data_IF_613427480078
#
_entry.id   IF_613427480078
#
_cell.length_a   1.000
_cell.length_b   1.000
_cell.length_c   1.000
_cell.angle_alpha   90.00
_cell.angle_beta   90.00
_cell.angle_gamma   90.00
#
_symmetry.space_group_name_H-M   'P 1'
#
loop_
_entity.id
_entity.type
_entity.pdbx_description
1 polymer ?
#
# COMPACT_ATOMS: atom_id res chain seq x y z
N UNK A 1 9.19 31.33 25.38
CA UNK A 1 8.31 30.50 25.15
C UNK A 1 8.99 29.66 24.42
N UNK A 2 9.60 28.00 25.10
CA UNK A 2 10.15 27.05 23.84
C UNK A 2 8.65 26.29 23.70
N UNK A 3 9.08 26.24 22.10
CA UNK A 3 7.77 25.48 21.53
C UNK A 3 7.81 24.11 21.67
N UNK A 4 7.90 22.88 22.82
CA UNK A 4 8.20 21.82 22.86
C UNK A 4 7.45 21.42 21.31
N UNK A 5 8.01 21.37 20.01
CA UNK A 5 7.64 20.25 19.26
C UNK A 5 7.96 19.27 19.65
N UNK A 6 6.81 18.48 20.58
CA UNK A 6 6.71 17.25 21.02
C UNK A 6 6.85 16.44 19.74
N UNK A 7 7.90 15.40 19.28
CA UNK A 7 8.39 14.92 18.54
C UNK A 7 6.87 13.46 18.76
N UNK A 8 6.01 13.75 17.77
CA UNK A 8 4.70 12.46 18.31
C UNK A 8 5.50 11.66 17.05
N UNK A 9 6.31 10.79 17.28
CA UNK A 9 6.59 9.74 16.32
C UNK A 9 5.39 9.49 16.02
N UNK A 10 5.98 9.28 14.25
CA UNK A 10 4.85 9.23 13.04
C UNK A 10 4.21 7.42 13.51
N UNK A 11 4.76 7.00 14.29
CA UNK A 11 3.85 5.45 14.57
C UNK A 11 3.48 5.71 15.65
N UNK A 12 2.95 6.13 16.37
CA UNK A 12 2.00 6.34 17.34
C UNK A 12 0.11 6.40 16.57
N UNK A 13 -0.32 4.82 16.36
CA UNK A 13 -1.09 4.08 15.85
C UNK A 13 -2.27 4.48 16.37
N UNK A 14 -2.52 4.55 17.57
CA UNK A 14 -4.05 5.23 18.32
C UNK A 14 -4.60 6.31 18.39
N UNK A 15 -3.62 7.63 18.09
CA UNK A 15 -4.39 8.95 18.43
C UNK A 15 -4.57 9.57 17.14
N UNK A 16 -5.52 10.11 16.76
CA UNK A 16 -6.33 10.94 16.02
C UNK A 16 -5.14 12.14 16.17
N UNK A 17 -4.17 12.62 15.03
CA UNK A 17 -3.68 13.98 15.05
C UNK A 17 -4.90 14.90 15.10
N UNK A 18 -4.44 16.06 15.34
CA UNK A 18 -5.30 17.52 15.08
C UNK A 18 -5.12 17.82 13.68
N UNK A 19 -4.34 17.52 12.75
CA UNK A 19 -3.74 17.83 11.24
C UNK A 19 -4.09 16.42 10.67
N UNK A 20 -4.23 16.62 9.23
CA UNK A 20 -3.95 15.39 8.40
C UNK A 20 -2.71 15.10 8.06
N UNK A 21 -2.90 13.62 8.38
CA UNK A 21 -1.06 13.43 7.62
C UNK A 21 -0.99 13.38 6.38
N UNK A 22 -1.54 12.79 5.71
CA UNK A 22 -1.41 12.40 4.20
C UNK A 22 -3.60 12.56 3.77
N UNK A 23 -3.16 12.22 2.70
CA UNK A 23 -4.87 11.91 1.59
C UNK A 23 -4.73 10.49 1.75
N UNK A 24 -6.67 9.87 1.50
CA UNK A 24 -6.53 8.19 1.46
C UNK A 24 -6.94 8.58 0.30
N UNK A 25 -6.72 7.04 -0.18
CA UNK A 25 -6.99 6.33 -1.66
C UNK A 25 -7.92 5.18 -1.12
N UNK A 26 -9.11 5.29 -2.20
CA UNK A 26 -9.56 5.90 -3.45
C UNK A 26 -10.13 7.42 -3.49
N UNK A 27 -9.49 8.37 -3.95
CA UNK A 27 -10.04 10.04 -3.57
C UNK A 27 -11.48 9.87 -4.43
N UNK A 28 -12.09 10.27 -2.97
CA UNK A 28 -13.35 10.61 -3.05
C UNK A 28 -13.96 11.92 -2.88
N UNK A 29 -14.24 12.70 -3.64
CA UNK A 29 -15.20 13.94 -3.17
C UNK A 29 -16.36 13.84 -2.49
N UNK A 30 -15.84 14.21 -1.27
CA UNK A 30 -17.00 14.45 0.01
C UNK A 30 -17.08 15.91 0.06
N UNK A 31 -17.63 16.21 1.22
CA UNK A 31 -17.80 17.59 1.46
C UNK A 31 -16.65 18.80 1.52
N UNK A 32 -15.10 17.91 2.07
CA UNK A 32 -13.86 18.77 1.33
C UNK A 32 -13.72 17.68 0.51
N UNK A 33 -12.62 18.56 -0.35
CA UNK A 33 -12.21 18.51 -2.23
C UNK A 33 -11.28 16.99 -1.68
N UNK A 34 -11.19 16.26 -0.79
CA UNK A 34 -10.59 15.17 -0.81
C UNK A 34 -10.15 14.59 0.69
N UNK A 35 -10.47 13.25 0.62
CA UNK A 35 -9.97 12.74 1.85
C UNK A 35 -9.16 12.93 2.61
N UNK A 36 -8.60 13.08 3.90
CA UNK A 36 -7.48 13.40 4.53
C UNK A 36 -7.40 12.01 5.76
N UNK A 37 -6.53 11.67 5.91
CA UNK A 37 -5.60 10.71 6.68
C UNK A 37 -5.68 10.91 8.21
N UNK A 38 -5.92 10.65 9.61
CA UNK A 38 -5.63 11.35 10.22
C UNK A 38 -4.88 10.64 11.55
N UNK A 39 -4.60 9.10 10.94
CA UNK A 39 -3.82 8.13 11.74
C UNK A 39 -2.81 7.70 10.52
N UNK A 40 -1.75 7.11 11.37
CA UNK A 40 -0.48 6.60 10.29
C UNK A 40 -0.92 5.44 9.65
N UNK A 41 -1.68 4.41 10.16
CA UNK A 41 -2.54 3.22 9.85
C UNK A 41 -2.88 3.59 8.51
N UNK A 42 -4.26 4.45 8.55
CA UNK A 42 -4.76 4.98 7.57
C UNK A 42 -3.62 5.13 6.25
N UNK A 43 -3.19 6.24 6.96
CA UNK A 43 -1.68 7.01 5.66
C UNK A 43 -0.64 5.58 5.11
N UNK A 44 -0.38 4.50 5.73
CA UNK A 44 0.21 3.86 5.29
C UNK A 44 -0.37 2.46 4.35
N UNK A 45 -1.66 2.59 4.63
CA UNK A 45 -2.52 1.42 3.80
C UNK A 45 -2.84 2.24 2.19
N UNK A 46 -2.69 3.57 2.15
CA UNK A 46 -2.37 4.41 1.08
C UNK A 46 -1.60 4.36 0.44
N UNK A 47 -0.17 4.59 1.64
CA UNK A 47 0.91 4.33 0.60
C UNK A 47 1.63 3.10 -0.19
N UNK A 48 1.00 2.02 0.58
CA UNK A 48 1.36 0.69 0.08
C UNK A 48 0.44 0.67 -0.84
N UNK A 49 -0.89 0.86 -1.38
CA UNK A 49 -1.36 0.81 -2.71
C UNK A 49 -1.30 1.80 -3.34
N UNK A 50 -0.83 3.10 -3.10
CA UNK A 50 -0.15 4.16 -3.94
C UNK A 50 1.33 3.18 -4.71
N UNK A 51 1.88 2.89 -3.58
CA UNK A 51 3.20 2.68 -4.14
C UNK A 51 2.92 0.83 -5.58
N UNK A 52 1.88 -0.15 -4.94
CA UNK A 52 1.56 -1.01 -5.63
C UNK A 52 1.08 -0.76 -6.69
N UNK A 53 0.13 0.44 -7.29
CA UNK A 53 -0.27 0.93 -8.43
C UNK A 53 0.46 1.58 -9.20
N UNK A 54 1.36 1.57 -8.60
CA UNK A 54 2.27 2.55 -9.54
C UNK A 54 3.42 2.12 -10.34
N UNK A 55 3.47 2.31 -11.58
CA UNK A 55 4.31 2.05 -12.75
C UNK A 55 5.53 2.20 -12.25
N UNK A 56 6.85 0.98 -12.40
CA UNK A 56 8.28 1.39 -12.91
C UNK A 56 8.51 2.48 -13.89
N UNK A 57 9.08 3.55 -14.08
CA UNK A 57 9.55 4.45 -14.78
C UNK A 57 8.03 5.62 -14.92
N UNK A 58 6.97 5.82 -14.20
CA UNK A 58 6.28 6.48 -14.47
C UNK A 58 6.38 7.65 -13.58
N UNK A 59 7.36 7.89 -12.66
CA UNK A 59 7.64 9.39 -12.10
C UNK A 59 8.63 9.60 -12.74
N UNK A 60 8.90 10.85 -13.13
CA UNK A 60 9.94 11.25 -13.82
C UNK A 60 11.13 11.68 -12.83
N UNK A 61 10.48 11.98 -11.78
CA UNK A 61 11.80 12.73 -10.80
C UNK A 61 12.00 11.26 -10.09
N UNK A 62 11.37 9.68 -10.16
CA UNK A 62 11.90 8.95 -9.07
C UNK A 62 11.28 7.56 -10.04
N UNK A 63 12.35 7.14 -10.91
CA UNK A 63 11.82 6.36 -12.06
C UNK A 63 11.93 4.95 -11.56
N UNK A 64 12.36 4.86 -10.52
CA UNK A 64 12.96 3.22 -10.05
C UNK A 64 11.54 3.24 -8.97
N UNK A 65 10.32 4.78 -8.25
CA UNK A 65 9.35 3.96 -7.78
C UNK A 65 8.23 3.51 -8.01
N UNK A 66 8.26 2.09 -7.21
CA UNK A 66 6.83 1.33 -8.17
C UNK A 66 7.00 0.09 -7.83
N UNK A 67 6.13 -0.46 -8.45
CA UNK A 67 6.03 -2.23 -8.42
C UNK A 67 6.12 -2.02 -10.00
N UNK A 68 6.53 -3.60 -10.08
CA UNK A 68 5.99 -4.23 -11.81
C UNK A 68 5.15 -4.99 -11.47
N UNK A 69 3.82 -4.91 -11.07
CA UNK A 69 2.53 -5.90 -10.46
C UNK A 69 2.14 -5.59 -11.56
N UNK A 70 1.46 -5.03 -12.41
CA UNK A 70 0.65 -4.84 -13.52
C UNK A 70 1.39 -5.33 -14.87
N UNK A 71 2.45 -5.04 -14.75
CA UNK A 71 3.51 -6.01 -15.86
C UNK A 71 3.28 -7.60 -15.84
N UNK A 72 3.22 -8.13 -14.66
CA UNK A 72 2.46 -9.36 -14.80
C UNK A 72 1.72 -9.97 -14.67
N UNK A 73 0.68 -9.21 -14.67
CA UNK A 73 -0.79 -9.17 -15.03
C UNK A 73 -1.16 -9.51 -16.57
N UNK A 74 -0.54 -8.55 -17.19
CA UNK A 74 -0.39 -8.99 -18.71
C UNK A 74 0.35 -9.73 -19.51
N UNK A 75 1.33 -10.38 -18.03
CA UNK A 75 1.83 -11.75 -18.95
C UNK A 75 0.77 -12.63 -19.07
N UNK A 76 1.20 -14.39 -19.43
CA UNK A 76 0.37 -15.10 -19.77
C UNK A 76 0.47 -16.17 -18.27
N UNK A 77 -1.12 -16.26 -18.04
CA UNK A 77 -1.66 -16.93 -16.60
C UNK A 77 -0.86 -18.31 -16.53
N UNK A 78 0.02 -18.23 -16.06
CA UNK A 78 1.41 -19.69 -15.57
C UNK A 78 1.01 -20.01 -13.80
N UNK A 79 1.27 -21.21 -13.78
CA UNK A 79 0.86 -21.55 -12.45
C UNK A 79 1.60 -21.00 -11.23
N UNK A 80 2.92 -20.18 -11.75
CA UNK A 80 4.02 -19.40 -10.80
C UNK A 80 3.33 -18.11 -10.88
N UNK A 81 2.60 -17.47 -11.49
CA UNK A 81 1.70 -16.04 -11.57
C UNK A 81 2.05 -15.73 -9.71
N UNK A 82 1.23 -16.65 -9.77
CA UNK A 82 1.01 -16.20 -7.68
C UNK A 82 2.55 -15.93 -6.73
N UNK A 83 3.31 -16.91 -7.28
CA UNK A 83 4.66 -16.32 -6.75
C UNK A 83 5.26 -15.24 -6.97
N UNK A 84 5.67 -14.86 -7.86
CA UNK A 84 6.23 -14.05 -8.59
C UNK A 84 5.42 -12.45 -8.37
N UNK A 85 3.95 -12.45 -8.43
CA UNK A 85 3.18 -11.49 -7.72
C UNK A 85 3.52 -11.26 -6.20
N UNK A 86 3.52 -12.44 -5.53
CA UNK A 86 4.66 -12.90 -3.84
C UNK A 86 5.31 -11.71 -4.10
N UNK A 87 6.52 -12.17 -4.87
CA UNK A 87 7.65 -11.91 -4.58
C UNK A 87 8.07 -10.23 -5.01
N UNK A 88 7.07 -9.62 -6.07
CA UNK A 88 7.10 -8.75 -6.67
C UNK A 88 6.64 -7.88 -5.64
N UNK A 89 5.76 -7.74 -4.64
CA UNK A 89 4.91 -6.93 -3.86
C UNK A 89 6.48 -7.18 -2.64
N UNK A 90 6.74 -7.75 -2.12
CA UNK A 90 7.42 -7.93 -1.16
C UNK A 90 8.76 -7.47 -1.54
N UNK A 91 9.78 -7.45 -2.59
CA UNK A 91 10.41 -6.60 -2.53
C UNK A 91 10.13 -5.40 -3.08
N UNK A 92 9.35 -4.52 -3.30
CA UNK A 92 9.01 -3.56 -3.62
C UNK A 92 8.22 -2.71 -2.53
N UNK A 93 8.04 -3.95 -1.07
CA UNK A 93 7.50 -2.90 0.02
C UNK A 93 9.05 -3.14 0.90
N UNK A 94 9.89 -3.83 0.64
CA UNK A 94 11.11 -4.31 1.33
C UNK A 94 11.98 -2.64 0.99
N UNK A 95 11.93 -2.36 -0.45
CA UNK A 95 12.90 -1.23 -0.80
C UNK A 95 12.42 -0.02 -0.19
N UNK A 96 10.99 -0.11 -0.50
CA UNK A 96 10.48 1.85 -0.52
C UNK A 96 9.74 1.47 1.00
N UNK A 97 9.95 0.86 1.73
CA UNK A 97 9.03 0.68 3.13
C UNK A 97 9.41 -0.09 3.95
N UNK A 98 10.42 0.13 4.63
CA UNK A 98 11.47 -1.01 5.16
C UNK A 98 10.75 -0.72 6.64
N UNK A 99 9.61 0.24 7.11
CA UNK A 99 9.10 0.08 8.46
C UNK A 99 8.29 -0.62 8.11
N UNK A 100 7.48 -1.07 7.45
CA UNK A 100 6.65 -2.31 7.25
C UNK A 100 6.95 -3.52 6.91
N UNK A 101 6.51 -4.57 8.03
CA UNK A 101 6.48 -6.03 8.05
C UNK A 101 5.06 -6.61 7.53
N UNK A 102 5.41 -7.69 6.19
CA UNK A 102 4.62 -8.14 5.72
C UNK A 102 4.32 -8.74 6.89
N UNK A 103 3.22 -10.10 7.05
CA UNK A 103 2.99 -11.33 7.64
C UNK A 103 2.13 -12.33 6.55
N UNK A 104 1.92 -11.90 5.74
CA UNK A 104 0.36 -12.63 4.87
C UNK A 104 0.25 -12.23 3.53
N UNK A 105 0.20 -12.97 2.13
CA UNK A 105 -0.20 -12.50 0.92
C UNK A 105 -1.10 -13.45 0.58
N UNK A 106 -2.32 -12.93 0.64
CA UNK A 106 -3.62 -13.53 -0.43
C UNK A 106 -3.63 -12.93 -1.67
N UNK A 107 -3.55 -13.87 -2.40
CA UNK A 107 -4.10 -13.64 -4.05
C UNK A 107 -4.81 -14.51 -4.70
N UNK A 108 -6.36 -13.88 -4.86
CA UNK A 108 -7.04 -14.53 -5.30
C UNK A 108 -7.63 -14.98 -6.75
N UNK A 109 -7.63 -15.66 -7.95
CA UNK A 109 -7.79 -15.53 -8.99
C UNK A 109 -9.29 -16.30 -9.17
N UNK A 110 -10.34 -15.82 -8.92
CA UNK A 110 -11.56 -16.05 -9.61
C UNK A 110 -11.14 -16.01 -11.01
N UNK A 111 -12.24 -17.42 -11.69
CA UNK A 111 -12.81 -17.51 -12.92
C UNK A 111 -12.92 -16.54 -13.69
N UNK A 112 -14.19 -15.58 -13.07
CA UNK A 112 -14.47 -14.47 -13.37
C UNK A 112 -13.49 -13.11 -13.34
N UNK A 113 -12.49 -12.62 -12.40
CA UNK A 113 -11.45 -12.16 -12.96
C UNK A 113 -9.84 -12.58 -13.68
N UNK A 114 -10.34 -13.93 -14.33
CA UNK A 114 -9.09 -14.50 -15.27
C UNK A 114 -9.23 -14.05 -16.36
N UNK A 115 -11.20 -13.95 -16.67
CA UNK A 115 -11.64 -13.85 -17.94
C UNK A 115 -11.27 -11.65 -18.24
N UNK A 116 -11.11 -11.67 -16.91
CA UNK A 116 -10.97 -9.90 -16.61
C UNK A 116 -9.64 -9.56 -16.61
N UNK A 117 -8.46 -10.51 -16.50
CA UNK A 117 -7.57 -10.12 -16.33
C UNK A 117 -6.85 -9.33 -14.71
N UNK A 118 -7.95 -9.90 -13.81
CA UNK A 118 -7.47 -8.78 -12.65
C UNK A 118 -7.36 -9.83 -11.21
N UNK A 119 -6.72 -9.44 -10.43
CA UNK A 119 -6.20 -10.67 -9.18
C UNK A 119 -7.03 -9.31 -8.00
N UNK A 120 -7.21 -9.90 -7.06
CA UNK A 120 -7.74 -9.76 -6.05
C UNK A 120 -6.20 -9.75 -5.04
N UNK A 121 -5.88 -9.12 -4.23
CA UNK A 121 -4.96 -9.01 -3.54
C UNK A 121 -4.90 -8.69 -2.37
N UNK A 122 -4.96 -9.50 -0.74
CA UNK A 122 -4.82 -9.03 0.02
C UNK A 122 -3.76 -9.42 1.15
N UNK A 123 -3.45 -8.26 1.59
CA UNK A 123 -2.03 -8.07 2.42
C UNK A 123 -1.88 -7.59 3.82
N UNK A 124 -1.39 -8.54 4.75
CA UNK A 124 -1.49 -8.05 6.39
C UNK A 124 -0.21 -7.86 6.50
N UNK A 125 -0.30 -6.92 6.82
CA UNK A 125 1.04 -6.37 7.03
C UNK A 125 0.89 -5.63 8.87
N UNK A 126 2.20 -5.52 9.62
CA UNK A 126 2.24 -4.36 10.65
C UNK A 126 3.40 -3.08 10.30
N UNK A 127 3.50 -2.58 11.29
CA UNK A 127 4.21 -1.78 11.30
C UNK A 127 5.49 -1.86 12.98
N UNK A 128 6.55 -2.34 11.88
CA UNK A 128 7.88 -2.70 13.26
C UNK A 128 7.83 -2.83 14.40
N UNK A 129 6.94 -1.41 14.46
CA UNK A 129 7.11 -0.89 16.38
C UNK A 129 5.46 -0.73 16.55
N UNK A 130 4.47 -1.21 15.94
CA UNK A 130 3.12 -1.78 16.31
C UNK A 130 2.86 -3.34 16.27
N UNK A 131 2.32 -4.08 17.23
CA UNK A 131 1.80 -5.52 17.14
C UNK A 131 0.39 -5.31 16.34
N UNK A 132 -0.18 -4.45 15.83
CA UNK A 132 -1.35 -4.45 15.72
C UNK A 132 -1.30 -4.91 14.03
N UNK A 133 -1.67 -6.09 13.95
CA UNK A 133 -2.07 -6.83 12.63
C UNK A 133 -3.03 -5.79 11.35
N UNK A 134 -2.78 -5.31 10.49
CA UNK A 134 -3.70 -4.79 9.57
C UNK A 134 -3.66 -5.06 7.87
N UNK A 135 -5.10 -5.12 7.42
CA UNK A 135 -5.01 -5.68 6.41
C UNK A 135 -5.45 -4.75 5.34
N UNK A 136 -4.89 -5.28 4.08
CA UNK A 136 -5.10 -4.38 3.34
C UNK A 136 -6.17 -5.25 1.78
N UNK A 137 -7.15 -5.24 1.29
CA UNK A 137 -7.31 -5.71 0.05
C UNK A 137 -7.77 -4.98 -0.94
N UNK A 138 -7.24 -5.13 -2.15
CA UNK A 138 -7.46 -4.20 -2.93
C UNK A 138 -7.51 -5.20 -4.74
N UNK A 139 -7.84 -4.51 -5.68
CA UNK A 139 -7.87 -5.42 -7.15
C UNK A 139 -6.51 -4.71 -7.73
N UNK A 140 -6.03 -5.38 -8.43
CA UNK A 140 -5.53 -4.79 -9.91
C UNK A 140 -5.87 -5.54 -11.12
#
# INVERSE_FOLDING_TARGET
MAILLGKKRVLDTKEYNDYAIGITLPLQIGNSAFNQSYTTTEQLRTNIKSLLLTKKYERIMQPNLGSGLQELLFEQNTEDLPDRIEQTINDSINNWLPYVSIDSIDIQQSNELKDSNRVDVSIKFRLRDNPNLETLTFTV
#
